data_IF_354698745593
#
_entry.id   IF_354698745593
#
_cell.length_a   1.000
_cell.length_b   1.000
_cell.length_c   1.000
_cell.angle_alpha   90.00
_cell.angle_beta   90.00
_cell.angle_gamma   90.00
#
_symmetry.space_group_name_H-M   'P 1'
#
loop_
_entity.id
_entity.type
_entity.pdbx_description
1 polymer ?
#
# COMPACT_ATOMS: atom_id res chain seq x y z
N UNK A 1 -51.03 -8.33 -28.49
CA UNK A 1 -49.87 -8.60 -29.35
C UNK A 1 -48.91 -7.22 -30.35
N UNK A 2 -47.81 -8.48 -29.48
CA UNK A 2 -46.66 -6.87 -30.28
C UNK A 2 -46.11 -5.57 -29.70
N UNK A 3 -45.64 -5.31 -28.61
CA UNK A 3 -44.18 -4.47 -28.70
C UNK A 3 -43.44 -4.10 -29.86
N UNK A 4 -42.65 -3.10 -29.14
CA UNK A 4 -41.20 -2.73 -29.59
C UNK A 4 -41.00 -1.47 -29.61
N UNK A 5 -40.53 -1.00 -27.63
CA UNK A 5 -39.81 -0.02 -28.21
C UNK A 5 -38.59 -0.20 -27.22
N UNK A 6 -37.71 -0.92 -27.62
CA UNK A 6 -36.42 -1.25 -26.91
C UNK A 6 -35.75 -0.51 -28.28
N UNK A 7 -35.22 0.79 -28.53
CA UNK A 7 -34.46 1.26 -28.73
C UNK A 7 -32.74 0.99 -28.61
N UNK A 8 -32.20 0.21 -29.58
CA UNK A 8 -30.46 -0.25 -29.36
C UNK A 8 -29.84 0.55 -28.54
N UNK A 9 -29.36 0.12 -27.76
CA UNK A 9 -28.24 0.59 -26.96
C UNK A 9 -26.95 -0.12 -27.72
N UNK A 10 -26.63 0.27 -28.89
CA UNK A 10 -25.47 0.11 -30.27
C UNK A 10 -24.82 1.59 -30.39
N UNK A 11 -24.41 2.33 -29.53
CA UNK A 11 -23.78 3.67 -29.80
C UNK A 11 -22.37 3.06 -30.23
N UNK A 12 -21.21 3.71 -31.06
CA UNK A 12 -19.97 3.27 -31.73
C UNK A 12 -19.87 3.46 -30.36
N UNK A 13 -18.52 2.51 -29.90
CA UNK A 13 -17.44 3.24 -28.85
C UNK A 13 -17.36 4.40 -29.12
N UNK A 14 -17.11 5.21 -27.65
CA UNK A 14 -16.41 6.83 -27.90
C UNK A 14 -14.80 6.23 -28.34
N UNK A 15 -14.57 7.51 -29.03
CA UNK A 15 -13.19 7.63 -29.70
C UNK A 15 -11.90 7.28 -28.40
N UNK A 16 -11.23 7.17 -28.56
CA UNK A 16 -10.14 6.05 -27.19
C UNK A 16 -9.56 7.51 -26.55
N UNK A 17 -9.27 8.85 -27.24
CA UNK A 17 -9.19 9.90 -26.64
C UNK A 17 -10.49 10.27 -25.91
N UNK A 18 -11.33 10.53 -26.11
CA UNK A 18 -12.77 10.91 -25.53
C UNK A 18 -12.82 9.35 -24.23
N UNK A 19 -12.65 7.91 -24.45
CA UNK A 19 -12.58 7.25 -23.11
C UNK A 19 -11.53 7.02 -22.29
N UNK A 20 -10.51 7.84 -22.61
CA UNK A 20 -9.30 7.89 -21.54
C UNK A 20 -10.00 9.41 -20.96
N UNK A 21 -10.33 10.07 -21.64
CA UNK A 21 -11.42 12.00 -21.11
C UNK A 21 -12.24 11.32 -19.83
N UNK A 22 -13.12 10.20 -20.39
CA UNK A 22 -14.12 10.15 -19.39
C UNK A 22 -13.83 9.41 -18.38
N UNK A 23 -12.48 8.12 -18.27
CA UNK A 23 -11.95 7.48 -17.43
C UNK A 23 -11.29 8.21 -16.55
N UNK A 24 -10.60 9.70 -17.10
CA UNK A 24 -9.69 10.25 -16.08
C UNK A 24 -10.35 11.96 -15.93
N UNK A 25 -11.77 11.72 -16.01
CA UNK A 25 -12.41 13.20 -15.51
C UNK A 25 -12.56 13.00 -14.04
N UNK A 26 -11.20 13.79 -13.48
CA UNK A 26 -11.08 13.98 -12.51
C UNK A 26 -11.56 14.95 -11.95
N UNK A 27 -13.25 15.58 -12.76
CA UNK A 27 -14.17 16.43 -12.83
C UNK A 27 -15.09 16.73 -11.08
N UNK A 28 -14.00 16.05 -10.36
CA UNK A 28 -15.00 15.92 -9.07
C UNK A 28 -14.15 16.17 -8.24
N UNK A 29 -12.91 16.38 -8.51
CA UNK A 29 -11.65 16.87 -7.54
C UNK A 29 -11.84 18.22 -7.85
N UNK A 30 -11.66 19.15 -6.30
CA UNK A 30 -10.94 20.80 -6.52
C UNK A 30 -9.58 20.98 -7.08
N UNK A 31 -8.88 22.03 -7.93
CA UNK A 31 -7.97 22.11 -7.85
C UNK A 31 -6.58 22.18 -6.84
N UNK A 32 -7.41 22.72 -5.38
CA UNK A 32 -6.54 22.69 -4.88
C UNK A 32 -6.24 21.43 -3.76
N UNK A 33 -7.45 20.56 -4.30
CA UNK A 33 -7.55 18.54 -3.73
C UNK A 33 -6.08 17.93 -4.59
N UNK A 34 -6.03 18.23 -6.08
CA UNK A 34 -5.02 18.08 -6.75
C UNK A 34 -3.43 18.45 -6.56
N UNK A 35 -3.38 19.35 -5.90
CA UNK A 35 -1.98 20.39 -5.36
C UNK A 35 -1.74 19.94 -4.53
N UNK A 36 -2.45 19.69 -3.09
CA UNK A 36 -2.13 18.32 -2.06
C UNK A 36 -1.87 17.33 -2.26
N UNK A 37 -2.56 16.57 -3.11
CA UNK A 37 -2.45 14.74 -3.93
C UNK A 37 -0.87 15.37 -4.42
N UNK A 38 -0.65 15.91 -4.99
CA UNK A 38 0.84 15.87 -5.86
C UNK A 38 1.80 16.16 -4.78
N UNK A 39 1.62 16.96 -4.30
CA UNK A 39 2.72 17.02 -3.00
C UNK A 39 2.62 16.15 -2.02
N UNK A 40 1.53 15.25 -1.47
CA UNK A 40 1.40 13.87 -0.94
C UNK A 40 2.34 12.96 -1.80
N UNK A 41 1.85 12.58 -3.05
CA UNK A 41 2.40 11.46 -3.95
C UNK A 41 4.32 12.03 -4.28
N UNK A 42 4.39 12.90 -4.37
CA UNK A 42 5.85 13.44 -4.32
C UNK A 42 6.49 13.43 -3.22
N UNK A 43 5.91 13.49 -2.12
CA UNK A 43 6.45 12.89 -0.74
C UNK A 43 6.62 11.79 -0.60
N UNK A 44 5.81 10.98 -0.77
CA UNK A 44 6.01 9.20 -0.76
C UNK A 44 7.19 8.74 -2.20
N UNK A 45 7.22 9.46 -3.12
CA UNK A 45 8.22 8.91 -3.80
C UNK A 45 10.13 9.46 -3.53
N UNK A 46 9.82 9.92 -2.21
CA UNK A 46 11.05 10.49 -2.02
C UNK A 46 11.11 9.66 -0.51
N UNK A 47 10.24 9.44 -0.04
CA UNK A 47 9.99 8.56 1.03
C UNK A 47 10.70 7.31 0.30
N UNK A 48 9.86 6.41 -0.47
CA UNK A 48 10.49 5.48 -0.72
C UNK A 48 12.17 4.99 -1.59
N UNK A 49 12.52 6.52 -2.22
CA UNK A 49 14.00 6.81 -2.59
C UNK A 49 14.88 6.51 -1.55
N UNK A 50 14.53 7.43 -0.14
CA UNK A 50 15.50 7.26 1.17
C UNK A 50 14.86 5.96 2.08
N UNK A 51 14.03 5.51 2.12
CA UNK A 51 13.45 3.82 2.40
C UNK A 51 14.73 2.84 1.69
N UNK A 52 15.34 3.10 0.06
CA UNK A 52 16.12 2.67 -0.71
C UNK A 52 17.23 2.60 -0.35
N UNK A 53 17.83 3.56 0.60
CA UNK A 53 19.21 4.32 0.85
C UNK A 53 19.49 3.11 2.20
N UNK A 54 18.30 3.79 3.11
CA UNK A 54 18.01 2.45 4.39
C UNK A 54 18.46 0.93 4.45
N UNK A 55 17.78 0.54 2.99
CA UNK A 55 17.95 -1.12 2.76
C UNK A 55 19.19 -1.12 2.20
N UNK A 56 19.81 -0.20 1.27
CA UNK A 56 21.43 -0.39 1.14
C UNK A 56 22.26 -0.20 2.02
N UNK A 57 22.43 1.15 2.52
CA UNK A 57 23.27 1.16 3.63
C UNK A 57 23.30 0.07 5.04
N UNK A 58 21.96 -1.01 5.12
CA UNK A 58 21.83 -1.99 5.79
C UNK A 58 22.89 -3.20 5.35
N UNK A 59 22.19 -3.22 4.58
CA UNK A 59 22.98 -4.51 3.99
C UNK A 59 24.44 -4.13 3.44
N UNK A 60 24.68 -3.08 2.97
CA UNK A 60 26.30 -3.19 2.30
C UNK A 60 27.19 -2.63 3.53
N UNK A 61 27.06 -2.01 4.91
CA UNK A 61 27.61 -0.71 5.10
C UNK A 61 27.64 -1.52 6.59
N UNK A 62 26.04 -1.52 7.78
CA UNK A 62 26.11 -1.65 8.56
C UNK A 62 24.93 -1.65 8.90
N UNK A 63 24.51 -3.17 10.15
CA UNK A 63 23.55 -4.05 10.36
C UNK A 63 23.21 -3.49 11.59
N UNK A 64 22.34 -2.33 11.93
CA UNK A 64 21.88 -2.28 13.67
C UNK A 64 21.01 -3.69 13.92
N UNK A 65 21.19 -3.43 15.30
CA UNK A 65 20.56 -4.35 16.17
C UNK A 65 18.67 -4.36 15.70
N UNK A 66 17.85 -5.17 15.74
CA UNK A 66 16.44 -5.27 15.59
C UNK A 66 15.59 -4.59 16.33
N UNK A 67 15.99 -4.93 17.67
CA UNK A 67 15.28 -4.42 18.96
C UNK A 67 15.52 -2.47 19.05
N UNK A 68 17.12 -1.99 18.53
CA UNK A 68 17.58 -0.73 18.29
C UNK A 68 16.29 0.01 17.32
N UNK A 69 16.75 -0.35 16.13
CA UNK A 69 16.00 0.07 15.25
C UNK A 69 14.09 -0.01 15.36
N UNK A 70 14.04 -1.05 15.46
CA UNK A 70 12.22 -1.06 16.29
C UNK A 70 12.08 0.21 17.22
N UNK A 71 12.68 0.62 18.29
CA UNK A 71 13.29 1.40 19.34
C UNK A 71 13.07 2.99 18.54
N UNK A 72 14.09 3.05 17.87
CA UNK A 72 14.30 4.15 16.76
C UNK A 72 13.02 4.49 15.91
N UNK A 73 12.57 3.64 15.38
CA UNK A 73 11.06 3.63 14.49
C UNK A 73 9.96 4.28 15.40
N UNK A 74 9.87 3.38 16.44
CA UNK A 74 8.63 3.90 17.31
C UNK A 74 8.67 5.25 17.87
N UNK A 75 10.19 5.73 18.40
CA UNK A 75 10.68 7.04 19.23
C UNK A 75 10.03 8.05 17.78
N UNK A 76 10.53 7.74 16.84
CA UNK A 76 10.74 8.60 15.37
C UNK A 76 8.78 8.54 15.08
N UNK A 77 7.88 7.72 15.04
CA UNK A 77 6.68 7.58 14.44
C UNK A 77 6.19 8.80 15.83
N UNK A 78 6.07 8.26 17.37
CA UNK A 78 5.88 9.21 18.19
C UNK A 78 5.94 10.83 18.26
N UNK A 79 7.29 11.07 18.24
CA UNK A 79 8.21 12.42 18.22
C UNK A 79 7.61 13.00 16.90
N UNK A 80 7.21 12.35 15.82
CA UNK A 80 6.32 13.00 14.39
C UNK A 80 4.97 13.32 15.02
N UNK A 81 4.17 12.67 15.73
CA UNK A 81 2.84 12.93 16.00
C UNK A 81 2.35 14.08 17.50
N UNK A 82 4.16 14.12 17.92
CA UNK A 82 3.96 15.30 18.75
C UNK A 82 4.49 16.65 18.22
N UNK A 83 4.68 16.49 16.85
CA UNK A 83 5.52 17.95 16.03
C UNK A 83 4.11 18.63 16.11
N UNK A 84 4.01 19.46 15.97
CA UNK A 84 2.68 20.56 15.55
C UNK A 84 3.36 20.47 14.05
N UNK A 85 2.28 20.81 13.31
CA UNK A 85 1.62 20.93 11.74
C UNK A 85 2.60 22.31 11.26
N UNK A 86 2.37 23.33 12.01
CA UNK A 86 3.01 24.20 11.39
C UNK A 86 5.51 24.35 11.12
N UNK A 87 5.39 23.32 11.96
CA UNK A 87 6.49 22.54 11.90
C UNK A 87 7.10 21.83 10.24
N UNK A 88 6.78 22.42 9.32
CA UNK A 88 6.97 21.61 7.93
C UNK A 88 8.35 20.97 8.27
N UNK A 89 9.13 21.60 8.02
CA UNK A 89 10.91 21.31 7.67
C UNK A 89 10.88 19.96 8.72
N UNK A 90 10.89 20.44 10.09
CA UNK A 90 11.33 19.49 10.95
C UNK A 90 10.08 18.32 10.57
N UNK A 91 8.80 18.09 10.80
CA UNK A 91 8.25 17.12 10.22
C UNK A 91 8.56 16.50 9.10
N UNK A 92 9.33 16.94 8.10
CA UNK A 92 9.91 16.26 6.83
C UNK A 92 11.22 15.43 6.68
N UNK A 93 11.81 16.39 8.22
CA UNK A 93 13.26 15.42 8.36
C UNK A 93 13.07 14.32 9.18
N UNK A 94 12.21 14.25 10.08
CA UNK A 94 11.66 13.34 11.12
C UNK A 94 10.80 12.24 10.00
N UNK A 95 9.98 12.51 9.27
CA UNK A 95 9.94 11.65 7.91
C UNK A 95 10.26 11.03 7.53
N UNK A 96 11.77 11.80 7.04
CA UNK A 96 12.99 11.45 6.43
C UNK A 96 13.58 9.87 7.45
N UNK A 97 13.57 10.47 8.40
CA UNK A 97 14.25 9.38 9.92
C UNK A 97 13.52 7.91 9.70
N UNK A 98 12.10 8.63 9.85
CA UNK A 98 10.95 7.08 9.64
C UNK A 98 11.01 6.33 8.44
N UNK A 99 11.26 6.97 7.08
CA UNK A 99 11.55 6.11 5.94
C UNK A 99 12.54 5.48 5.95
N UNK A 100 14.01 6.01 6.57
CA UNK A 100 14.98 5.26 6.39
C UNK A 100 15.14 4.35 7.17
N UNK A 101 14.90 4.15 8.53
CA UNK A 101 14.90 3.48 9.45
C UNK A 101 13.79 2.35 8.73
N UNK A 102 12.69 2.70 8.20
CA UNK A 102 11.67 1.87 7.76
C UNK A 102 12.67 0.75 7.15
N UNK A 103 13.45 1.26 5.73
CA UNK A 103 13.94 0.85 4.78
C UNK A 103 15.57 -0.28 5.67
N UNK A 104 15.89 0.29 6.55
CA UNK A 104 17.09 -0.69 7.39
C UNK A 104 15.92 -1.73 8.09
N UNK A 105 14.85 -1.74 8.12
CA UNK A 105 14.25 -2.80 8.83
C UNK A 105 13.73 -3.80 8.06
N UNK A 106 13.34 -3.34 6.34
CA UNK A 106 13.72 -4.46 5.70
C UNK A 106 14.21 -4.99 5.32
N UNK A 107 15.34 -4.63 5.67
CA UNK A 107 17.05 -5.19 5.10
C UNK A 107 17.20 -6.22 5.44
N UNK A 108 16.83 -6.98 6.32
CA UNK A 108 16.74 -8.85 6.60
C UNK A 108 15.90 -9.49 6.13
N UNK A 109 14.61 -9.10 5.81
CA UNK A 109 13.92 -10.13 4.68
C UNK A 109 13.86 -9.52 3.39
N UNK A 110 13.84 -8.68 2.85
CA UNK A 110 15.23 -8.26 1.55
C UNK A 110 16.17 -9.07 1.30
N UNK A 111 17.18 -9.27 2.58
CA UNK A 111 18.30 -10.25 1.87
C UNK A 111 18.36 -11.80 1.91
N UNK A 112 17.14 -12.17 3.05
CA UNK A 112 16.71 -13.58 3.26
C UNK A 112 16.32 -13.90 1.77
N UNK A 113 15.08 -12.97 0.89
CA UNK A 113 14.70 -13.31 0.02
C UNK A 113 16.05 -13.09 -1.27
N UNK A 114 16.70 -12.24 -1.34
CA UNK A 114 18.32 -11.90 -2.17
C UNK A 114 18.67 -13.27 -2.35
N UNK A 115 18.54 -14.23 -1.35
CA UNK A 115 19.34 -15.46 -1.40
C UNK A 115 18.74 -16.34 -2.34
N UNK A 116 17.52 -16.25 -2.00
CA UNK A 116 16.39 -17.32 -2.66
C UNK A 116 16.48 -17.13 -4.49
N UNK A 117 16.25 -15.65 -4.90
CA UNK A 117 16.15 -15.24 -6.32
C UNK A 117 16.18 -14.24 -6.50
N UNK A 118 17.34 -13.05 -6.60
CA UNK A 118 17.55 -11.63 -6.35
C UNK A 118 16.48 -10.85 -7.37
N UNK A 119 15.90 -11.53 -8.35
CA UNK A 119 14.65 -10.92 -9.67
C UNK A 119 13.38 -10.70 -8.63
N UNK A 120 13.12 -11.33 -7.60
CA UNK A 120 12.10 -11.64 -6.80
C UNK A 120 11.58 -10.03 -6.14
N UNK A 121 12.85 -9.68 -5.46
CA UNK A 121 12.84 -8.22 -5.02
C UNK A 121 11.97 -7.34 -6.19
N UNK A 122 13.08 -7.12 -7.56
CA UNK A 122 12.31 -6.43 -8.47
C UNK A 122 11.09 -6.01 -8.48
N UNK A 123 10.71 -7.92 -9.08
CA UNK A 123 9.53 -7.95 -9.19
C UNK A 123 8.30 -7.64 -8.13
N UNK A 124 8.40 -8.07 -7.05
CA UNK A 124 7.71 -7.47 -5.69
C UNK A 124 6.90 -5.77 -5.78
N UNK A 125 8.54 -5.38 -6.09
CA UNK A 125 8.47 -3.49 -6.35
C UNK A 125 7.92 -3.37 -6.87
N UNK A 126 8.32 -3.49 -8.47
CA UNK A 126 7.03 -3.32 -9.57
C UNK A 126 5.80 -3.52 -9.56
N UNK A 127 5.45 -5.44 -8.73
CA UNK A 127 4.32 -5.23 -8.34
C UNK A 127 3.59 -4.78 -7.65
N UNK A 128 4.07 -4.10 -6.45
CA UNK A 128 3.27 -2.91 -5.68
C UNK A 128 2.94 -1.66 -6.22
N UNK A 129 4.40 -1.30 -6.90
CA UNK A 129 3.85 0.05 -7.56
C UNK A 129 2.63 -0.04 -8.77
N UNK A 130 2.14 -1.10 -9.36
CA UNK A 130 1.29 -1.29 -10.20
C UNK A 130 -0.04 -1.39 -9.63
N UNK A 131 -0.25 -2.17 -8.37
CA UNK A 131 -1.44 -2.51 -7.82
C UNK A 131 -1.53 -1.22 -6.70
N UNK A 132 -0.29 -0.54 -6.03
CA UNK A 132 -0.90 0.62 -5.67
C UNK A 132 -1.66 2.07 -6.38
N UNK A 133 -0.87 2.01 -7.23
CA UNK A 133 -1.07 3.19 -8.32
C UNK A 133 -1.99 3.26 -8.76
N UNK A 134 -3.01 1.46 -9.34
CA UNK A 134 -3.76 1.54 -10.34
C UNK A 134 -4.86 1.30 -8.71
N UNK A 135 -5.16 1.24 -7.82
CA UNK A 135 -6.19 1.31 -7.12
C UNK A 135 -5.97 2.38 -5.62
N UNK A 136 -5.26 3.15 -5.78
CA UNK A 136 -5.00 4.44 -5.52
C UNK A 136 -5.81 5.51 -6.49
N UNK A 137 -5.53 5.67 -7.88
CA UNK A 137 -6.09 6.04 -9.56
C UNK A 137 -7.83 5.96 -9.12
N UNK A 138 -8.00 4.50 -9.20
CA UNK A 138 -9.30 3.95 -8.39
C UNK A 138 -10.13 4.67 -7.47
N UNK A 139 -9.42 5.06 -6.14
CA UNK A 139 -9.82 5.75 -5.34
C UNK A 139 -9.98 7.01 -5.50
N UNK A 140 -8.97 7.79 -6.12
CA UNK A 140 -9.52 9.16 -6.50
C UNK A 140 -10.56 9.25 -7.33
N UNK A 141 -10.61 8.62 -8.49
CA UNK A 141 -11.87 8.35 -9.31
C UNK A 141 -13.37 8.20 -8.89
N UNK A 142 -13.41 7.76 -7.38
CA UNK A 142 -14.37 6.95 -7.58
C UNK A 142 -15.28 8.25 -5.57
N UNK A 143 -14.44 9.27 -5.71
CA UNK A 143 -14.68 10.03 -4.87
C UNK A 143 -16.36 10.44 -4.45
N UNK A 144 -16.98 10.71 -5.37
CA UNK A 144 -18.43 10.98 -5.34
C UNK A 144 -19.25 10.39 -4.73
N UNK A 145 -18.57 8.68 -4.07
CA UNK A 145 -19.60 8.27 -3.15
C UNK A 145 -19.59 8.46 -1.55
N UNK A 146 -19.50 9.51 -0.91
CA UNK A 146 -19.19 10.00 0.39
C UNK A 146 -19.60 8.86 1.35
N UNK A 147 -20.37 7.77 1.16
CA UNK A 147 -20.59 6.93 2.05
C UNK A 147 -19.74 5.24 1.97
N UNK A 148 -18.72 5.54 0.92
CA UNK A 148 -18.28 4.12 0.54
C UNK A 148 -16.85 3.98 1.67
N UNK A 149 -16.77 5.29 2.35
CA UNK A 149 -15.08 5.23 3.59
C UNK A 149 -15.72 4.07 4.46
N UNK A 150 -17.14 4.03 4.81
CA UNK A 150 -17.73 3.62 6.19
C UNK A 150 -17.95 2.15 5.90
N UNK A 151 -18.48 1.76 4.26
CA UNK A 151 -18.22 0.77 4.04
C UNK A 151 -17.20 -0.36 4.10
N UNK A 152 -15.94 0.61 3.35
CA UNK A 152 -14.80 0.00 3.59
C UNK A 152 -14.03 0.03 4.71
N UNK A 153 -14.46 0.84 5.67
CA UNK A 153 -13.82 0.45 7.44
C UNK A 153 -14.38 -0.70 7.90
N UNK A 154 -15.80 -1.04 7.55
CA UNK A 154 -16.42 -2.53 7.95
C UNK A 154 -16.13 -3.45 7.62
N UNK A 155 -15.56 -3.65 6.29
CA UNK A 155 -15.38 -4.25 5.40
C UNK A 155 -14.10 -4.91 5.77
N UNK A 156 -12.90 -4.09 5.81
CA UNK A 156 -11.61 -4.20 6.55
C UNK A 156 -11.53 -4.62 7.79
N UNK A 157 -12.71 -3.84 8.53
CA UNK A 157 -12.51 -4.59 10.54
C UNK A 157 -13.25 -5.84 10.63
N UNK A 158 -14.16 -6.57 9.43
CA UNK A 158 -14.31 -7.27 9.36
C UNK A 158 -13.41 -8.83 8.69
N UNK A 159 -12.55 -8.14 7.48
CA UNK A 159 -11.52 -8.98 7.17
C UNK A 159 -10.40 -9.29 8.42
N UNK A 160 -10.09 -8.11 9.31
CA UNK A 160 -9.15 -8.15 10.07
C UNK A 160 -9.31 -9.05 11.13
N UNK A 161 -10.71 -8.92 11.60
CA UNK A 161 -11.39 -9.94 12.62
C UNK A 161 -11.35 -11.38 12.48
N UNK A 162 -11.80 -11.68 10.71
CA UNK A 162 -11.41 -12.98 10.34
C UNK A 162 -10.05 -13.82 10.25
N UNK A 163 -8.78 -12.69 10.20
CA UNK A 163 -7.65 -13.28 10.27
C UNK A 163 -7.27 -13.15 11.17
N UNK A 164 -7.81 -12.58 12.46
CA UNK A 164 -7.35 -12.72 13.75
C UNK A 164 -7.90 -13.88 14.19
N UNK A 165 -8.73 -14.15 14.10
CA UNK A 165 -9.65 -15.98 14.63
C UNK A 165 -8.88 -17.17 13.89
N UNK A 166 -7.87 -16.61 12.35
CA UNK A 166 -8.10 -17.66 11.39
C UNK A 166 -6.48 -18.31 12.30
N UNK A 167 -5.82 -16.83 12.72
CA UNK A 167 -4.21 -16.75 13.04
C UNK A 167 -4.39 -17.29 14.94
N UNK A 168 -5.57 -16.90 15.38
CA UNK A 168 -5.31 -18.17 16.56
C UNK A 168 -5.70 -19.59 16.52
N UNK A 169 -6.35 -19.67 15.85
CA UNK A 169 -6.53 -21.05 15.71
C UNK A 169 -5.52 -21.92 15.02
N UNK A 170 -4.42 -20.81 13.71
CA UNK A 170 -3.04 -21.93 13.79
C UNK A 170 -1.85 -21.37 14.73
N UNK A 171 -2.51 -20.70 16.04
CA UNK A 171 -1.72 -20.96 17.34
C UNK A 171 -2.01 -22.32 18.04
N UNK A 172 -2.97 -22.14 18.01
CA UNK A 172 -3.51 -23.84 18.69
C UNK A 172 -3.21 -25.01 17.73
N UNK A 173 -2.51 -25.05 17.14
CA UNK A 173 -2.21 -26.00 16.62
C UNK A 173 -3.48 -26.54 14.91
N UNK A 174 -4.04 -25.91 14.28
CA UNK A 174 -4.66 -25.45 13.15
C UNK A 174 -3.76 -25.56 12.11
N UNK A 175 -2.27 -26.03 12.57
CA UNK A 175 -1.36 -25.52 10.81
C UNK A 175 -2.33 -26.34 9.95
N UNK A 176 -2.24 -25.98 8.53
CA UNK A 176 -2.36 -26.68 7.27
C UNK A 176 -1.73 -25.27 6.31
N UNK A 177 -1.30 -26.35 5.32
CA UNK A 177 -1.00 -25.35 3.85
C UNK A 177 -1.93 -24.40 3.71
N UNK A 178 -3.02 -25.11 2.99
CA UNK A 178 -4.56 -24.29 2.44
C UNK A 178 -4.90 -23.14 3.97
N UNK A 179 -4.67 -23.20 5.22
CA UNK A 179 -4.84 -22.20 5.99
C UNK A 179 -3.54 -20.89 5.94
N UNK A 180 -2.34 -21.11 5.31
CA UNK A 180 -1.25 -20.37 5.32
C UNK A 180 -1.87 -19.40 4.43
N UNK A 181 -2.13 -20.65 3.14
CA UNK A 181 -2.53 -19.79 1.87
C UNK A 181 -3.90 -18.27 1.91
N UNK A 182 -4.51 -19.43 2.44
CA UNK A 182 -6.30 -18.33 2.79
C UNK A 182 -5.62 -16.91 3.57
N UNK A 183 -5.01 -16.92 4.90
CA UNK A 183 -3.99 -15.79 5.72
C UNK A 183 -3.56 -14.97 4.56
N UNK A 184 -2.33 -15.71 3.95
CA UNK A 184 -1.74 -14.85 2.94
C UNK A 184 -2.62 -14.18 1.59
N UNK A 185 -3.51 -14.91 1.42
CA UNK A 185 -4.57 -14.00 0.68
C UNK A 185 -5.09 -12.95 1.43
N UNK A 186 -5.50 -13.28 2.26
CA UNK A 186 -6.67 -12.37 3.42
C UNK A 186 -5.82 -11.20 3.67
N UNK A 187 -4.36 -11.06 4.07
CA UNK A 187 -3.46 -10.15 4.36
C UNK A 187 -3.40 -9.08 3.43
N UNK A 188 -3.22 -10.16 1.85
CA UNK A 188 -3.29 -9.01 0.73
C UNK A 188 -3.93 -8.46 0.25
N UNK A 189 -5.55 -9.04 0.03
CA UNK A 189 -6.55 -8.27 -0.12
C UNK A 189 -7.19 -7.42 0.94
N UNK A 190 -6.82 -7.21 2.51
CA UNK A 190 -6.81 -6.42 3.50
C UNK A 190 -5.52 -5.16 3.06
N UNK A 191 -4.58 -5.22 2.68
CA UNK A 191 -3.23 -3.98 2.55
C UNK A 191 -4.22 -3.62 1.01
N UNK A 192 -4.83 -3.92 0.04
CA UNK A 192 -5.24 -3.73 -0.91
C UNK A 192 -6.56 -2.75 -0.60
N UNK A 193 -7.20 -3.28 0.12
CA UNK A 193 -8.20 -2.44 0.53
C UNK A 193 -7.53 -1.09 1.56
N UNK A 194 -7.01 -0.93 2.44
CA UNK A 194 -6.18 -0.31 3.03
C UNK A 194 -5.89 1.36 2.10
N UNK A 195 -5.03 0.76 1.06
CA UNK A 195 -4.88 1.81 -0.03
C UNK A 195 -5.85 2.56 -0.32
N UNK A 196 -6.71 1.94 -1.00
CA UNK A 196 -7.88 2.60 -1.58
C UNK A 196 -8.62 3.60 -0.24
N UNK A 197 -8.91 3.33 1.24
CA UNK A 197 -9.35 3.51 2.20
C UNK A 197 -8.40 4.93 2.45
N UNK A 198 -7.15 4.46 2.89
CA UNK A 198 -6.04 5.72 2.76
C UNK A 198 -6.26 6.92 1.59
N UNK A 199 -6.46 6.45 0.76
CA UNK A 199 -6.64 7.35 -0.68
C UNK A 199 -8.11 7.96 -0.68
N UNK A 200 -8.99 7.69 -0.30
CA UNK A 200 -10.42 7.72 -0.01
C UNK A 200 -10.27 9.23 1.27
N UNK A 201 -9.32 8.44 2.52
CA UNK A 201 -9.34 9.56 3.79
C UNK A 201 -8.38 10.48 3.68
N UNK A 202 -7.72 10.68 3.05
CA UNK A 202 -6.74 11.93 2.73
C UNK A 202 -7.65 12.79 1.43
N UNK A 203 -8.40 11.87 0.81
CA UNK A 203 -9.29 13.14 -0.02
C UNK A 203 -10.26 13.44 0.47
N UNK A 204 -11.09 13.03 1.55
CA UNK A 204 -12.35 13.17 2.77
C UNK A 204 -11.69 14.35 3.55
N UNK A 205 -10.14 14.06 4.04
CA UNK A 205 -9.84 14.94 4.94
C UNK A 205 -9.64 16.42 4.19
N UNK A 206 -9.11 16.38 2.84
CA UNK A 206 -8.42 17.81 2.74
C UNK A 206 -9.98 18.35 2.05
N UNK A 207 -11.01 17.82 1.58
CA UNK A 207 -11.98 18.53 1.12
C UNK A 207 -13.11 18.94 2.33
N UNK A 208 -13.35 18.12 3.16
CA UNK A 208 -14.41 18.18 4.43
C UNK A 208 -13.93 19.02 5.04
N UNK A 209 -12.65 18.70 5.93
CA UNK A 209 -11.93 19.19 6.75
C UNK A 209 -11.04 20.04 6.40
N UNK A 210 -11.05 20.96 5.06
CA UNK A 210 -9.58 21.33 4.93
C UNK A 210 -8.33 21.28 5.63
N UNK A 211 -7.83 19.49 5.62
CA UNK A 211 -6.79 19.46 6.55
C UNK A 211 -5.49 19.42 5.16
N UNK A 212 -4.84 20.02 4.67
CA UNK A 212 -4.16 20.27 3.56
C UNK A 212 -2.44 19.58 4.24
N UNK A 213 -2.55 18.79 5.57
CA UNK A 213 -0.97 18.19 5.93
C UNK A 213 -0.77 17.36 5.17
N UNK A 214 -0.17 17.78 4.02
CA UNK A 214 0.49 16.60 3.05
C UNK A 214 1.26 16.03 3.54
N UNK A 215 2.29 16.10 4.68
CA UNK A 215 3.36 15.48 5.03
C UNK A 215 2.62 13.78 5.63
N UNK A 216 1.71 14.35 6.72
CA UNK A 216 0.52 13.22 7.56
C UNK A 216 0.51 11.80 6.59
N UNK A 217 -0.54 12.92 5.41
CA UNK A 217 -1.01 12.22 4.46
C UNK A 217 0.27 11.13 3.43
N UNK A 218 1.31 11.52 3.14
CA UNK A 218 2.32 10.81 2.98
C UNK A 218 2.62 9.68 3.50
N UNK A 219 2.95 9.94 5.14
CA UNK A 219 3.35 9.00 6.02
C UNK A 219 2.69 7.77 5.83
N UNK A 220 1.61 8.23 6.04
CA UNK A 220 0.39 6.94 6.35
C UNK A 220 0.52 6.11 4.41
N UNK A 221 0.55 6.34 3.63
CA UNK A 221 0.68 6.21 1.96
C UNK A 221 2.07 5.30 2.25
N UNK A 222 2.92 6.26 2.76
CA UNK A 222 4.71 5.20 2.76
C UNK A 222 4.29 3.92 3.45
N UNK A 223 3.79 3.88 4.47
CA UNK A 223 3.26 2.55 5.36
C UNK A 223 2.32 1.53 4.73
N UNK A 224 1.52 1.90 4.24
CA UNK A 224 0.45 1.17 3.17
C UNK A 224 1.45 0.72 2.17
N UNK A 225 2.42 1.61 1.25
CA UNK A 225 3.17 0.78 0.05
C UNK A 225 4.31 -0.08 0.99
N UNK A 226 4.42 0.40 1.83
CA UNK A 226 6.01 -0.55 2.87
C UNK A 226 5.20 -1.79 2.96
N UNK A 227 4.13 -2.25 3.77
CA UNK A 227 3.00 -3.11 3.78
C UNK A 227 2.59 -3.99 3.06
N UNK A 228 2.05 -3.55 2.11
CA UNK A 228 1.94 -4.09 0.52
C UNK A 228 2.69 -4.50 -0.16
N UNK A 229 4.25 -4.41 -0.03
CA UNK A 229 5.33 -4.72 -0.39
C UNK A 229 6.04 -6.06 -0.27
N UNK A 230 5.94 -5.81 1.58
CA UNK A 230 6.28 -6.84 2.68
C UNK A 230 5.13 -7.86 1.85
N UNK A 231 3.99 -8.20 2.17
CA UNK A 231 3.04 -9.04 1.67
C UNK A 231 3.48 -9.68 0.74
N UNK A 232 3.12 -8.89 -0.80
CA UNK A 232 3.65 -9.76 -2.01
C UNK A 232 5.07 -10.44 -2.78
N UNK A 233 6.18 -9.53 -1.09
CA UNK A 233 7.46 -9.85 -1.59
C UNK A 233 7.41 -11.52 -0.64
N UNK A 234 6.89 -11.68 0.47
CA UNK A 234 6.55 -12.55 0.83
C UNK A 234 5.90 -14.27 -0.14
N UNK A 235 5.18 -13.79 -0.40
CA UNK A 235 4.03 -14.21 -1.39
C UNK A 235 4.82 -14.91 -2.37
N UNK A 236 5.45 -14.11 -3.05
CA UNK A 236 5.98 -14.27 -4.58
C UNK A 236 7.55 -15.25 -3.95
N UNK A 237 7.89 -15.09 -2.98
CA UNK A 237 9.34 -15.50 -2.10
C UNK A 237 9.07 -17.05 -2.16
N UNK A 238 7.68 -17.21 -1.49
CA UNK A 238 6.91 -18.45 -1.01
C UNK A 238 6.72 -19.79 -2.62
N UNK A 239 6.30 -18.66 -3.61
CA UNK A 239 5.86 -19.18 -4.70
C UNK A 239 7.00 -19.97 -5.17
N UNK A 240 7.89 -19.02 -5.14
CA UNK A 240 9.34 -19.77 -5.55
C UNK A 240 10.07 -20.96 -4.97
N UNK A 241 10.19 -20.53 -3.95
CA UNK A 241 10.69 -21.85 -3.27
C UNK A 241 9.70 -23.12 -3.32
N UNK A 242 8.54 -22.94 -3.10
CA UNK A 242 7.58 -24.63 -3.83
C UNK A 242 7.96 -24.94 -5.35
N UNK A 243 8.43 -23.96 -6.18
CA UNK A 243 8.52 -24.62 -7.24
C UNK A 243 10.23 -25.09 -7.44
N UNK A 244 11.06 -24.74 -6.82
CA UNK A 244 12.58 -25.59 -6.73
C UNK A 244 11.90 -26.92 -6.10
N UNK A 245 10.84 -26.40 -4.90
CA UNK A 245 11.41 -28.21 -4.24
C UNK A 245 10.26 -29.10 -5.41
N UNK A 246 9.18 -28.64 -6.46
CA UNK A 246 8.98 -29.40 -6.84
C UNK A 246 9.25 -29.44 -7.67
N UNK A 247 10.48 -28.80 -8.48
CA UNK A 247 11.27 -29.56 -9.57
C UNK A 247 12.45 -30.44 -9.33
N UNK A 248 12.90 -30.76 -7.81
CA UNK A 248 13.86 -31.19 -7.00
C UNK A 248 13.34 -32.64 -6.73
N UNK A 249 11.93 -32.89 -6.60
CA UNK A 249 11.12 -34.30 -6.10
C UNK A 249 11.03 -34.82 -7.66
N UNK A 250 11.02 -34.09 -8.98
CA UNK A 250 10.92 -34.67 -9.76
C UNK A 250 12.08 -35.16 -10.85
N UNK A 251 13.58 -34.67 -10.35
CA UNK A 251 14.78 -35.03 -10.28
C UNK A 251 14.99 -36.11 -9.83
#
# INVERSE_FOLDING_TARGET
>A
MSTSAYRNFRGNPLPFDEQINVLFQFKNLSNETKQVLSKVYSTLAMCLVIASIGVFTAINIYRPNFFLTFLVNIGAVLFFIYTPKHETNKRFGILSVISFVTGISLSDMISFYIQVNPSIVLSAFLLTSGIFTSFSVFSLLNKGNNRMFLFLASTISSLGLGIFILSLYRLFGGRSESLDQLLMLGVLASSVLFVIYDTQMIVYRIEKNGNKDFIHHALVLFLDFVDLFRIILTTLAKKEQNRNDNKNKRR
#
